data_IF_127800364874
#
_entry.id   IF_127800364874
#
_cell.length_a   1.000
_cell.length_b   1.000
_cell.length_c   1.000
_cell.angle_alpha   90.00
_cell.angle_beta   90.00
_cell.angle_gamma   90.00
#
_symmetry.space_group_name_H-M   'P 1'
#
loop_
_entity.id
_entity.type
_entity.pdbx_description
1 polymer ?
#
# COMPACT_ATOMS: atom_id res chain seq x y z
N UNK A 1 -16.44 -16.81 -4.22
CA UNK A 1 -15.20 -17.88 -4.07
C UNK A 1 -14.48 -16.49 -3.26
N UNK A 2 -13.46 -17.16 -2.26
CA UNK A 2 -12.34 -16.49 -2.03
C UNK A 2 -11.09 -16.16 -2.70
N UNK A 3 -10.56 -15.30 -3.03
CA UNK A 3 -9.13 -15.00 -3.92
C UNK A 3 -8.20 -14.71 -2.80
N UNK A 4 -7.08 -15.99 -2.81
CA UNK A 4 -5.84 -15.39 -2.22
C UNK A 4 -4.84 -14.85 -2.99
N UNK A 5 -4.31 -13.44 -2.78
CA UNK A 5 -3.23 -13.61 -3.51
C UNK A 5 -1.77 -13.54 -2.93
N UNK A 6 -0.89 -14.02 -3.61
CA UNK A 6 0.40 -14.59 -2.81
C UNK A 6 1.76 -14.04 -3.86
N UNK A 7 2.66 -13.25 -3.70
CA UNK A 7 4.02 -12.97 -3.81
C UNK A 7 5.01 -13.52 -3.69
N UNK A 8 6.14 -13.71 -4.58
CA UNK A 8 7.55 -14.58 -3.48
C UNK A 8 8.15 -13.44 -5.12
N UNK A 9 9.11 -12.81 -4.62
CA UNK A 9 10.60 -12.19 -5.17
C UNK A 9 11.37 -12.82 -6.24
N UNK A 10 11.25 -12.96 -7.34
CA UNK A 10 12.20 -13.73 -8.45
C UNK A 10 11.07 -14.10 -9.61
N UNK A 11 9.77 -13.92 -9.46
CA UNK A 11 8.56 -15.12 -10.50
C UNK A 11 7.18 -14.56 -9.87
N UNK A 12 7.13 -13.16 -10.96
CA UNK A 12 5.80 -12.63 -11.44
C UNK A 12 5.07 -14.06 -12.31
N UNK A 13 5.32 -15.06 -11.77
CA UNK A 13 4.96 -16.41 -13.12
C UNK A 13 3.76 -16.42 -12.33
N UNK A 14 2.76 -16.02 -12.25
CA UNK A 14 0.98 -16.37 -12.34
C UNK A 14 0.73 -15.86 -11.08
N UNK A 15 0.87 -14.92 -10.35
CA UNK A 15 -0.30 -14.01 -9.88
C UNK A 15 -1.80 -13.75 -10.84
N UNK A 16 -2.23 -14.98 -10.85
CA UNK A 16 -3.64 -15.22 -11.36
C UNK A 16 -4.55 -14.64 -10.06
N UNK A 17 -4.90 -13.14 -10.34
CA UNK A 17 -6.12 -12.86 -9.68
C UNK A 17 -6.97 -13.03 -10.31
N UNK A 18 -7.49 -14.54 -10.61
CA UNK A 18 -9.21 -14.37 -11.00
C UNK A 18 -9.77 -14.40 -10.05
N UNK A 19 -10.19 -12.84 -9.52
CA UNK A 19 -11.37 -12.40 -8.68
C UNK A 19 -11.74 -11.59 -9.13
N UNK A 20 -13.10 -11.90 -10.42
CA UNK A 20 -13.71 -11.44 -10.24
C UNK A 20 -14.80 -10.33 -9.82
N UNK A 21 -14.46 -9.39 -9.35
CA UNK A 21 -15.48 -8.28 -8.75
C UNK A 21 -16.07 -8.54 -9.39
N UNK A 22 -17.34 -9.19 -9.16
CA UNK A 22 -18.76 -9.15 -9.42
C UNK A 22 -19.35 -7.96 -9.29
N UNK A 23 -19.72 -7.26 -10.47
CA UNK A 23 -20.00 -5.54 -10.20
C UNK A 23 -20.95 -4.97 -9.72
N UNK A 24 -20.89 -4.10 -9.43
CA UNK A 24 -21.77 -2.88 -9.20
C UNK A 24 -21.39 -1.73 -8.30
N UNK A 25 -20.45 -1.00 -9.11
CA UNK A 25 -20.38 0.07 -8.68
C UNK A 25 -19.41 1.05 -10.12
N UNK A 26 -19.79 1.80 -10.42
CA UNK A 26 -19.11 2.49 -11.32
C UNK A 26 -18.62 3.77 -10.38
N UNK A 27 -17.36 3.76 -10.53
CA UNK A 27 -16.03 4.68 -10.20
C UNK A 27 -16.35 4.89 -8.60
N UNK A 28 -16.15 4.20 -7.88
CA UNK A 28 -16.35 4.48 -6.49
C UNK A 28 -15.16 5.25 -5.84
N UNK A 29 -14.81 6.13 -5.85
CA UNK A 29 -13.53 7.05 -5.18
C UNK A 29 -13.17 5.85 -4.15
N UNK A 30 -11.58 6.19 -3.63
CA UNK A 30 -10.88 5.70 -2.42
C UNK A 30 -11.94 5.88 -1.22
N UNK A 31 -12.05 4.86 -0.50
CA UNK A 31 -12.66 4.24 0.89
C UNK A 31 -12.19 5.60 1.96
N UNK A 32 -13.07 6.25 2.97
CA UNK A 32 -12.88 7.08 3.99
C UNK A 32 -11.27 7.29 4.68
N UNK A 33 -11.26 5.65 5.07
CA UNK A 33 -10.37 5.00 5.81
C UNK A 33 -8.88 4.86 5.28
N UNK A 34 -8.99 4.69 3.83
CA UNK A 34 -8.03 4.40 2.97
C UNK A 34 -7.42 5.71 2.61
N UNK A 35 -8.24 6.84 2.30
CA UNK A 35 -7.74 8.27 2.32
C UNK A 35 -6.89 8.69 3.82
N UNK A 36 -7.52 8.66 5.00
CA UNK A 36 -7.32 9.00 6.21
C UNK A 36 -5.53 8.37 6.23
N UNK A 37 -5.46 6.91 6.05
CA UNK A 37 -3.95 6.36 5.78
C UNK A 37 -3.11 7.01 4.99
N UNK A 38 -3.68 7.85 3.78
CA UNK A 38 -2.78 8.19 3.04
C UNK A 38 -2.49 9.67 3.50
N UNK A 39 -3.07 10.27 4.32
CA UNK A 39 -2.90 12.08 4.44
C UNK A 39 -1.59 11.72 5.87
N UNK A 40 -2.36 10.64 6.51
CA UNK A 40 -1.28 10.58 7.96
C UNK A 40 -0.10 10.35 7.58
N UNK A 41 -0.01 9.42 6.44
CA UNK A 41 1.49 8.71 6.32
C UNK A 41 2.02 8.69 5.26
N UNK A 42 1.26 9.68 4.33
CA UNK A 42 2.41 9.98 2.73
C UNK A 42 3.77 9.80 2.41
N UNK A 43 4.60 10.13 3.38
CA UNK A 43 5.64 9.70 3.60
C UNK A 43 6.47 8.45 3.56
N UNK A 44 5.12 7.53 3.79
CA UNK A 44 5.89 5.85 3.87
C UNK A 44 5.61 5.33 2.91
N UNK A 45 4.11 5.57 2.02
CA UNK A 45 3.37 5.27 0.88
C UNK A 45 3.99 5.12 -0.47
N UNK A 46 4.16 6.25 -1.08
CA UNK A 46 4.91 6.69 -2.17
C UNK A 46 6.08 7.63 -1.82
N UNK A 47 7.50 7.19 -2.44
CA UNK A 47 8.40 8.00 -2.33
C UNK A 47 8.56 9.43 -3.69
N UNK A 48 7.89 9.19 -4.16
CA UNK A 48 8.11 10.41 -4.99
C UNK A 48 6.45 11.02 -4.93
N UNK A 49 6.72 12.33 -5.68
CA UNK A 49 5.46 13.34 -5.32
C UNK A 49 4.96 13.40 -6.83
N UNK A 50 4.98 11.81 -7.99
CA UNK A 50 4.15 12.36 -9.23
C UNK A 50 3.08 10.79 -9.22
N UNK A 51 2.03 11.30 -9.08
CA UNK A 51 0.86 10.11 -8.92
C UNK A 51 0.47 10.09 -10.46
N UNK A 52 0.19 8.40 -10.80
CA UNK A 52 0.30 7.44 -12.14
C UNK A 52 -1.41 7.49 -12.64
N UNK A 53 -1.75 7.49 -13.66
CA UNK A 53 -2.91 6.63 -14.34
C UNK A 53 -3.72 5.66 -13.14
N UNK A 54 -4.68 6.01 -12.78
CA UNK A 54 -5.60 5.41 -12.04
C UNK A 54 -5.02 5.35 -10.26
N UNK A 55 -4.43 6.06 -10.07
CA UNK A 55 -3.95 7.29 -8.40
C UNK A 55 -5.40 7.57 -8.15
N UNK A 56 -5.64 8.26 -6.95
CA UNK A 56 -5.98 9.55 -7.24
C UNK A 56 -5.35 10.75 -6.47
N UNK A 57 -6.00 11.58 -6.43
CA UNK A 57 -5.18 12.72 -5.21
C UNK A 57 -6.26 13.65 -4.63
N UNK A 58 -5.65 14.02 -3.38
CA UNK A 58 -6.83 14.90 -2.76
C UNK A 58 -6.22 15.65 -2.52
N UNK A 59 -6.88 16.93 -1.91
CA UNK A 59 -6.38 18.14 -1.01
C UNK A 59 -6.18 17.37 0.40
N UNK A 60 -5.00 18.00 1.12
CA UNK A 60 -4.51 17.65 2.28
C UNK A 60 -5.66 18.16 3.34
N UNK A 61 -6.12 16.88 4.19
CA UNK A 61 -7.47 17.04 5.08
C UNK A 61 -8.76 17.00 4.13
N UNK A 62 -8.75 16.72 3.00
CA UNK A 62 -9.71 16.56 2.19
C UNK A 62 -10.55 15.09 2.88
N UNK A 63 -11.85 14.81 2.20
CA UNK A 63 -12.70 13.67 2.00
C UNK A 63 -12.20 12.84 0.93
N UNK A 64 -12.75 11.77 0.70
CA UNK A 64 -12.86 10.63 -0.49
C UNK A 64 -13.68 11.50 -1.54
N UNK A 65 -14.71 12.57 -1.30
CA UNK A 65 -15.81 13.54 -2.56
C UNK A 65 -14.70 14.30 -3.10
N UNK A 66 -13.72 14.54 -2.40
CA UNK A 66 -12.86 15.31 -3.27
C UNK A 66 -11.68 14.72 -4.33
N UNK A 67 -11.62 13.41 -4.01
CA UNK A 67 -10.71 12.75 -4.76
C UNK A 67 -10.82 12.74 -6.27
N UNK A 68 -9.58 13.19 -6.84
CA UNK A 68 -9.34 13.16 -8.60
C UNK A 68 -9.13 11.97 -8.72
N UNK A 69 -9.10 11.06 -9.52
CA UNK A 69 -8.65 9.81 -10.67
C UNK A 69 -8.01 10.50 -11.67
N UNK A 70 -6.75 10.01 -11.32
CA UNK A 70 -5.42 10.75 -12.03
C UNK A 70 -5.88 9.95 -13.63
N UNK A 71 -5.90 10.74 -15.04
CA UNK A 71 -5.57 9.92 -15.87
C UNK A 71 -4.49 9.88 -16.69
N UNK A 72 -3.14 10.77 -16.30
CA UNK A 72 -1.76 11.23 -17.05
C UNK A 72 -0.59 11.18 -15.57
N UNK A 73 0.67 10.81 -15.73
CA UNK A 73 1.33 11.36 -14.98
C UNK A 73 1.09 12.45 -14.32
N UNK A 74 1.22 13.01 -13.40
CA UNK A 74 1.07 14.37 -12.59
C UNK A 74 2.27 14.76 -11.31
N UNK A 75 2.88 15.57 -11.40
CA UNK A 75 3.73 15.76 -10.31
C UNK A 75 2.64 16.71 -8.97
N UNK A 76 2.83 16.12 -8.16
CA UNK A 76 1.61 17.07 -7.68
C UNK A 76 2.39 17.82 -6.10
N UNK A 77 1.36 19.07 -6.37
CA UNK A 77 2.37 20.41 -5.43
C UNK A 77 2.49 20.03 -4.36
N UNK A 78 2.71 21.03 -3.17
CA UNK A 78 2.80 21.13 -1.90
C UNK A 78 1.19 21.18 -1.59
N UNK A 79 0.46 19.69 -0.38
CA UNK A 79 -0.62 20.27 -0.03
C UNK A 79 -1.37 19.38 -0.93
N UNK A 80 -1.44 18.71 -1.86
CA UNK A 80 -1.90 18.00 -1.88
C UNK A 80 -1.18 16.41 -1.91
N UNK A 81 -1.99 15.08 -1.94
CA UNK A 81 -1.72 13.84 -0.96
C UNK A 81 -1.91 12.96 -2.17
N UNK A 82 -1.45 12.27 -2.68
CA UNK A 82 -1.80 10.81 -3.86
C UNK A 82 -2.07 9.76 -2.99
N UNK A 83 -3.25 8.72 -3.16
CA UNK A 83 -3.92 8.31 -2.60
C UNK A 83 -3.86 6.82 -3.86
N UNK A 84 -2.34 6.24 -3.65
CA UNK A 84 -1.98 5.55 -4.77
C UNK A 84 -2.98 3.98 -5.32
N UNK A 85 -3.25 3.44 -6.36
CA UNK A 85 -4.19 2.30 -6.37
C UNK A 85 -3.52 1.51 -5.95
N UNK A 86 -4.55 0.26 -5.48
CA UNK A 86 -3.71 -0.90 -4.79
C UNK A 86 -2.83 -1.48 -5.25
N UNK A 87 -2.76 -1.90 -6.94
CA UNK A 87 -1.57 -2.37 -7.67
C UNK A 87 0.03 -1.45 -7.05
N UNK A 88 0.08 -0.39 -7.24
CA UNK A 88 0.90 0.50 -7.16
C UNK A 88 1.71 0.17 -5.96
N UNK A 89 0.74 0.14 -4.63
CA UNK A 89 1.05 -0.38 -3.18
C UNK A 89 1.49 -1.91 -3.49
N UNK A 90 0.63 -2.06 -4.04
CA UNK A 90 1.60 -4.38 -4.05
C UNK A 90 3.04 -4.64 -4.75
N UNK A 91 2.89 -3.51 -5.72
CA UNK A 91 4.11 -3.52 -6.38
C UNK A 91 5.16 -2.52 -4.89
N UNK A 92 5.12 -1.84 -4.61
CA UNK A 92 5.95 -1.11 -3.47
C UNK A 92 6.58 -2.14 -2.26
N UNK A 93 5.11 -3.14 -1.53
CA UNK A 93 5.09 -3.96 -0.75
C UNK A 93 6.16 -5.00 -1.24
N UNK A 94 6.07 -5.40 -2.45
CA UNK A 94 7.17 -6.21 -3.14
C UNK A 94 8.44 -5.81 -2.90
N UNK A 95 8.80 -4.85 -3.03
CA UNK A 95 10.13 -4.00 -2.69
C UNK A 95 10.73 -4.15 -1.62
N UNK A 96 9.73 -4.10 -0.44
CA UNK A 96 10.36 -3.69 0.83
C UNK A 96 9.95 -5.21 1.51
N UNK A 97 9.16 -6.69 0.89
CA UNK A 97 9.45 -7.85 1.89
C UNK A 97 9.80 -9.05 0.80
N UNK A 98 10.23 -10.02 1.20
CA UNK A 98 10.61 -11.55 0.49
C UNK A 98 9.10 -11.89 -0.07
N UNK A 99 8.32 -12.30 0.29
CA UNK A 99 7.34 -12.58 0.59
C UNK A 99 5.93 -12.15 1.17
N UNK A 100 4.52 -11.96 0.37
CA UNK A 100 3.77 -11.61 1.23
C UNK A 100 2.21 -12.39 0.82
N UNK A 101 1.12 -12.06 1.43
CA UNK A 101 -0.18 -12.46 1.42
C UNK A 101 -1.16 -11.34 1.42
N UNK A 102 -2.13 -11.11 0.42
CA UNK A 102 -3.23 -10.44 0.93
C UNK A 102 -4.16 -11.31 0.95
N UNK A 103 -5.22 -11.51 1.62
CA UNK A 103 -6.38 -12.28 1.69
C UNK A 103 -7.84 -12.20 2.74
N UNK A 104 -8.97 -12.33 1.63
CA UNK A 104 -10.12 -11.51 2.59
C UNK A 104 -10.96 -12.56 2.77
N UNK A 105 -10.99 -12.44 4.19
CA UNK A 105 -11.69 -13.56 4.98
C UNK A 105 -12.90 -12.42 5.90
N UNK A 106 -14.14 -13.26 6.14
CA UNK A 106 -15.04 -12.72 7.02
C UNK A 106 -15.21 -11.17 7.08
N UNK A 107 -15.60 -10.40 6.05
CA UNK A 107 -15.64 -9.38 5.24
C UNK A 107 -14.46 -8.19 6.04
N UNK A 108 -12.97 -8.56 5.71
CA UNK A 108 -11.96 -7.99 5.87
C UNK A 108 -10.94 -8.70 5.03
N UNK A 109 -9.74 -7.95 5.42
CA UNK A 109 -8.49 -8.12 4.27
C UNK A 109 -7.82 -8.21 5.10
N UNK A 110 -6.88 -9.10 4.78
CA UNK A 110 -5.34 -9.51 5.84
C UNK A 110 -4.11 -9.24 4.59
N UNK A 111 -3.58 -8.33 5.36
CA UNK A 111 -1.84 -8.63 4.87
C UNK A 111 -1.04 -8.97 5.63
N UNK A 112 -0.45 -10.06 5.34
CA UNK A 112 1.03 -10.55 6.06
C UNK A 112 2.13 -10.89 5.22
N UNK A 113 2.98 -9.76 5.12
CA UNK A 113 4.24 -9.64 4.56
C UNK A 113 5.47 -10.41 5.61
N UNK A 114 6.33 -10.99 5.09
CA UNK A 114 7.56 -12.00 5.48
C UNK A 114 8.87 -11.21 4.79
N UNK A 115 10.17 -11.46 5.54
CA UNK A 115 11.39 -11.71 5.22
C UNK A 115 11.94 -12.75 4.36
N UNK A 116 13.29 -12.73 4.37
CA UNK A 116 13.81 -13.42 3.84
C UNK A 116 13.71 -15.02 5.15
N UNK A 117 13.68 -14.49 5.88
CA UNK A 117 13.83 -15.80 7.29
C UNK A 117 12.25 -16.47 7.38
N UNK A 118 11.76 -16.04 6.83
CA UNK A 118 10.30 -16.61 6.89
C UNK A 118 9.52 -16.08 8.23
N UNK A 119 10.31 -14.31 8.56
CA UNK A 119 9.40 -14.09 9.88
C UNK A 119 8.93 -12.68 9.31
N UNK A 120 7.65 -12.46 9.87
CA UNK A 120 6.73 -11.72 9.79
C UNK A 120 6.76 -10.70 10.05
N UNK A 121 6.88 -9.81 9.00
CA UNK A 121 7.25 -7.93 9.12
C UNK A 121 6.44 -7.18 9.31
N UNK A 122 5.27 -7.55 9.14
CA UNK A 122 3.75 -7.12 9.14
C UNK A 122 2.77 -8.20 9.19
N UNK A 123 1.52 -7.54 9.79
CA UNK A 123 -0.09 -8.38 9.91
C UNK A 123 -0.77 -7.85 10.12
N UNK A 124 -1.48 -7.19 9.14
CA UNK A 124 -2.33 -6.13 9.48
C UNK A 124 -4.19 -6.75 8.97
N UNK A 125 -5.32 -6.13 9.51
CA UNK A 125 -6.47 -6.31 9.15
C UNK A 125 -6.81 -5.21 8.74
N UNK A 126 -7.59 -4.44 7.39
CA UNK A 126 -8.66 -3.59 7.48
C UNK A 126 -9.98 -4.01 6.48
N UNK A 127 -10.82 -2.91 6.50
CA UNK A 127 -12.13 -3.32 5.76
C UNK A 127 -11.69 -3.17 4.35
N UNK A 128 -10.47 -2.46 3.84
CA UNK A 128 -10.32 -2.30 2.40
C UNK A 128 -8.95 -2.79 2.10
N UNK A 129 -8.90 -3.52 0.78
CA UNK A 129 -7.64 -4.33 0.78
C UNK A 129 -6.51 -2.83 0.57
N UNK A 130 -6.62 -1.92 0.09
CA UNK A 130 -5.68 -0.96 -0.04
C UNK A 130 -5.39 -0.64 0.79
N UNK A 131 -6.61 -0.14 2.26
CA UNK A 131 -5.96 0.42 3.59
C UNK A 131 -5.15 -0.91 4.32
N UNK A 132 -5.34 -2.59 3.73
CA UNK A 132 -4.39 -3.56 4.63
C UNK A 132 -2.94 -3.01 4.03
N UNK A 133 -2.77 -2.90 2.60
CA UNK A 133 -1.17 -3.25 2.25
C UNK A 133 -0.84 -1.75 2.50
N UNK A 134 -1.49 -0.63 2.60
CA UNK A 134 -0.81 0.60 3.09
C UNK A 134 -0.37 0.78 4.31
N UNK A 135 -1.18 0.48 5.23
CA UNK A 135 -0.77 0.30 6.77
C UNK A 135 0.57 -0.75 7.07
N UNK A 136 0.59 -1.80 6.41
CA UNK A 136 1.70 -2.66 5.98
C UNK A 136 2.82 -2.10 5.51
N UNK A 137 2.90 -1.58 4.33
CA UNK A 137 3.89 -1.15 3.76
C UNK A 137 4.16 0.42 5.27
N UNK A 138 3.93 1.05 5.86
CA UNK A 138 3.97 1.81 6.68
C UNK A 138 4.23 1.46 7.55
N UNK A 139 4.14 -0.04 8.60
CA UNK A 139 4.98 -0.57 9.09
C UNK A 139 6.33 -1.17 9.27
N UNK A 140 6.44 -1.51 8.02
CA UNK A 140 8.06 -1.90 7.66
C UNK A 140 8.73 -0.76 7.58
N UNK A 141 8.36 0.13 6.79
CA UNK A 141 9.01 1.35 6.81
C UNK A 141 9.81 1.96 7.70
N UNK A 142 8.60 2.24 9.26
CA UNK A 142 8.90 2.75 10.28
C UNK A 142 9.72 1.74 10.96
N UNK A 143 9.15 0.51 10.77
CA UNK A 143 10.30 -0.23 11.66
C UNK A 143 12.10 -0.14 10.67
N UNK A 144 11.77 -0.28 10.01
CA UNK A 144 13.46 -0.03 9.24
C UNK A 144 14.25 0.99 9.59
N UNK A 145 13.10 2.44 9.37
CA UNK A 145 14.08 3.78 9.92
C UNK A 145 14.35 3.84 11.42
N UNK A 146 13.45 3.24 12.12
CA UNK A 146 13.93 3.56 13.60
C UNK A 146 15.34 2.05 13.97
N UNK A 147 15.17 1.18 13.35
CA UNK A 147 16.48 0.75 13.39
C UNK A 147 17.66 0.65 12.77
N UNK A 148 17.28 1.67 11.87
CA UNK A 148 18.34 2.58 10.87
C UNK A 148 18.72 3.11 12.09
N UNK A 149 18.17 4.54 12.78
CA UNK A 149 18.43 5.04 13.51
C UNK A 149 19.37 4.78 15.48
N UNK A 150 19.13 3.35 15.13
CA UNK A 150 19.62 2.80 16.45
C UNK A 150 20.94 1.96 16.36
N UNK A 151 21.47 2.46 14.90
CA UNK A 151 22.61 1.30 14.36
C UNK A 151 23.85 2.09 15.72
N UNK A 152 24.46 1.68 16.85
CA UNK A 152 25.25 2.65 17.42
C UNK A 152 26.56 2.86 16.05
N UNK A 153 26.99 3.71 16.06
CA UNK A 153 27.96 4.30 15.02
C UNK A 153 29.17 3.22 15.45
N UNK A 154 29.82 2.23 14.14
CA UNK A 154 30.89 2.00 14.32
C UNK A 154 32.29 2.71 14.60
N UNK A 155 32.42 2.53 15.91
CA UNK A 155 34.00 3.65 16.02
C UNK A 155 34.68 3.69 15.06
N UNK A 156 35.22 4.31 14.55
CA UNK A 156 36.44 5.12 13.83
C UNK A 156 37.01 4.98 14.99
N UNK A 157 38.13 4.38 15.42
CA UNK A 157 39.77 4.52 15.63
C UNK A 157 40.50 4.45 14.67
#
# INVERSE_FOLDING_TARGET
>A
MLGTASCVKGKWARCRAVGYVEGSDLVSGPSEVYVSICQRFARWLVSERCAEPGDWIVPRGGSPESAQLVMEPVWVEKGVIVVPRLERLLSELSRECTSFVLDFTSREYACVAFDEQGRTLANVVASDPAAAVAQALVFIRAERAAQATNEPGVGTH
#
